data_IF_534053037278
#
_entry.id   IF_534053037278
#
_cell.length_a   1.000
_cell.length_b   1.000
_cell.length_c   1.000
_cell.angle_alpha   90.00
_cell.angle_beta   90.00
_cell.angle_gamma   90.00
#
_symmetry.space_group_name_H-M   'P 1'
#
loop_
_entity.id
_entity.type
_entity.pdbx_description
1 polymer ?
#
# COMPACT_ATOMS: atom_id res chain seq x y z
N UNK A 1 26.47 -0.97 11.12
CA UNK A 1 25.14 -1.02 11.13
C UNK A 1 26.04 -0.65 10.14
N UNK A 2 25.97 -1.55 8.80
CA UNK A 2 26.10 -1.18 7.10
C UNK A 2 25.25 -0.68 6.87
N UNK A 3 25.57 0.38 5.91
CA UNK A 3 24.76 0.99 5.05
C UNK A 3 24.24 0.55 3.43
N UNK A 4 23.39 0.73 3.05
CA UNK A 4 22.78 -0.15 1.68
C UNK A 4 22.07 0.89 0.91
N UNK A 5 22.56 1.15 -0.25
CA UNK A 5 21.39 2.05 -1.07
C UNK A 5 20.71 1.25 -2.35
N UNK A 6 19.32 1.05 -2.38
CA UNK A 6 19.21 0.41 -3.95
C UNK A 6 19.61 1.20 -5.40
N UNK A 7 20.38 1.93 -5.33
CA UNK A 7 21.14 2.43 -6.21
C UNK A 7 22.21 2.06 -6.69
N UNK A 8 22.70 0.91 -5.36
CA UNK A 8 24.49 0.67 -5.53
C UNK A 8 24.37 -0.34 -5.04
N UNK A 9 24.74 -1.90 -6.07
CA UNK A 9 24.68 -2.76 -6.39
C UNK A 9 26.11 -3.62 -5.33
N UNK A 10 26.69 -2.64 -5.44
CA UNK A 10 28.26 -3.48 -4.57
C UNK A 10 27.95 -3.19 -3.08
N UNK A 11 27.18 -2.08 -2.65
CA UNK A 11 26.29 -1.80 -1.57
C UNK A 11 25.56 -2.46 -0.82
N UNK A 12 24.71 -3.36 -1.89
CA UNK A 12 23.43 -4.44 -1.57
C UNK A 12 24.31 -5.45 -1.67
N UNK A 13 25.81 -6.04 -2.10
CA UNK A 13 26.17 -7.51 -2.23
C UNK A 13 26.76 -7.20 -0.70
N UNK A 14 27.44 -6.51 -0.24
CA UNK A 14 27.83 -6.51 1.13
C UNK A 14 27.43 -6.91 2.39
N UNK A 15 25.69 -6.25 1.95
CA UNK A 15 24.72 -6.96 3.26
C UNK A 15 24.31 -8.03 3.01
N UNK A 16 23.95 -8.57 1.74
CA UNK A 16 23.65 -9.65 1.16
C UNK A 16 24.47 -10.78 1.50
N UNK A 17 25.78 -10.66 1.83
CA UNK A 17 27.01 -11.73 1.82
C UNK A 17 26.04 -13.01 3.38
N UNK A 18 25.69 -13.53 3.05
CA UNK A 18 25.75 -14.58 4.25
C UNK A 18 23.92 -14.95 4.35
N UNK A 19 22.94 -14.37 4.31
CA UNK A 19 21.56 -14.51 4.53
C UNK A 19 21.21 -15.13 3.30
N UNK A 20 19.99 -16.59 3.93
CA UNK A 20 19.60 -16.96 2.96
C UNK A 20 18.39 -16.57 2.62
N UNK A 21 17.39 -15.63 3.24
CA UNK A 21 16.39 -14.68 2.46
C UNK A 21 16.51 -13.36 2.58
N UNK A 22 15.80 -12.85 1.78
CA UNK A 22 16.00 -11.50 1.62
C UNK A 22 14.38 -10.53 1.49
N UNK A 23 14.16 -9.96 2.31
CA UNK A 23 12.98 -8.88 1.81
C UNK A 23 13.36 -7.78 0.91
N UNK A 24 12.55 -7.37 -0.06
CA UNK A 24 12.49 -6.17 -0.62
C UNK A 24 11.08 -5.56 -0.63
N UNK A 25 11.22 -4.71 0.16
CA UNK A 25 9.93 -3.34 0.25
C UNK A 25 10.36 -2.08 -0.90
N UNK A 26 9.31 -2.26 -1.96
CA UNK A 26 9.03 -0.97 -2.46
C UNK A 26 9.32 -0.11 -2.23
N UNK A 27 10.31 0.88 -3.24
CA UNK A 27 10.41 2.60 -2.86
C UNK A 27 9.57 2.94 -3.68
N UNK A 28 9.43 4.47 -2.99
CA UNK A 28 8.41 5.35 -3.77
C UNK A 28 9.31 5.67 -5.19
N UNK A 29 10.46 5.47 -5.28
CA UNK A 29 10.83 5.92 -6.64
C UNK A 29 10.12 5.70 -8.14
N UNK A 30 9.20 5.86 -8.24
CA UNK A 30 8.17 5.75 -9.10
C UNK A 30 9.38 6.49 -10.60
N UNK A 31 9.22 5.18 -11.50
CA UNK A 31 10.11 5.29 -12.44
C UNK A 31 11.43 4.64 -12.64
N UNK A 32 11.74 4.43 -11.50
CA UNK A 32 13.36 4.23 -11.13
C UNK A 32 13.29 2.92 -10.37
N UNK A 33 12.24 2.62 -9.99
CA UNK A 33 10.93 1.66 -8.85
C UNK A 33 11.74 -0.10 -9.72
N UNK A 34 11.64 0.22 -11.32
CA UNK A 34 11.76 -1.01 -11.48
C UNK A 34 13.60 -1.46 -11.76
N UNK A 35 14.47 -0.74 -12.23
CA UNK A 35 15.79 -0.83 -12.16
C UNK A 35 16.15 -0.96 -10.83
N UNK A 36 15.46 -0.28 -9.46
CA UNK A 36 16.31 -0.47 -8.22
C UNK A 36 15.60 -2.12 -7.50
N UNK A 37 14.55 -2.74 -8.23
CA UNK A 37 14.25 -3.81 -8.08
C UNK A 37 15.04 -4.93 -9.02
N UNK A 38 15.94 -5.00 -9.89
CA UNK A 38 16.61 -5.52 -10.58
C UNK A 38 17.67 -5.40 -10.03
N UNK A 39 18.25 -4.50 -9.49
CA UNK A 39 19.67 -4.43 -8.89
C UNK A 39 19.50 -5.33 -7.42
N UNK A 40 18.67 -5.19 -6.55
CA UNK A 40 18.26 -5.54 -5.43
C UNK A 40 18.19 -7.67 -6.19
N UNK A 41 17.52 -8.04 -6.82
CA UNK A 41 17.37 -9.15 -7.00
C UNK A 41 18.15 -9.60 -8.18
N UNK A 42 19.34 -8.93 -8.49
CA UNK A 42 20.38 -9.44 -9.05
C UNK A 42 21.39 -9.15 -7.92
N UNK A 43 21.91 -8.41 -7.17
CA UNK A 43 22.91 -8.50 -5.92
C UNK A 43 22.46 -9.97 -4.95
N UNK A 44 20.66 -10.28 -4.84
CA UNK A 44 20.35 -11.19 -4.37
C UNK A 44 21.05 -12.44 -4.76
N UNK A 45 21.01 -12.96 -5.99
CA UNK A 45 21.44 -13.83 -6.93
C UNK A 45 23.04 -14.20 -6.80
N UNK A 46 23.77 -13.01 -7.17
CA UNK A 46 25.24 -13.02 -6.93
C UNK A 46 25.67 -13.33 -5.57
N UNK A 47 24.94 -13.18 -4.64
CA UNK A 47 25.22 -13.38 -3.28
C UNK A 47 24.43 -14.69 -2.24
N UNK A 48 23.78 -15.93 -3.67
CA UNK A 48 23.28 -16.90 -2.89
C UNK A 48 22.21 -16.70 -2.33
N UNK A 49 21.41 -15.88 -2.00
CA UNK A 49 19.97 -15.79 -1.49
C UNK A 49 19.15 -16.40 -1.73
N UNK A 50 18.66 -17.30 -1.65
CA UNK A 50 17.83 -18.24 -1.68
C UNK A 50 16.45 -18.19 -1.86
N UNK A 51 16.07 -16.84 -1.36
CA UNK A 51 14.53 -16.66 -1.23
C UNK A 51 14.55 -15.27 -1.00
N UNK A 52 13.49 -14.56 -2.05
CA UNK A 52 13.40 -12.99 -2.40
C UNK A 52 11.93 -12.75 -1.53
N UNK A 53 11.45 -12.35 -1.24
CA UNK A 53 10.11 -11.79 -0.60
C UNK A 53 9.86 -10.36 -0.73
N UNK A 54 9.05 -9.88 -1.74
CA UNK A 54 8.62 -8.65 -2.62
C UNK A 54 7.29 -8.11 -1.85
N UNK A 55 7.37 -7.14 -1.54
CA UNK A 55 6.09 -5.84 -0.81
C UNK A 55 6.23 -4.65 -1.79
N UNK A 56 5.00 -4.68 -2.25
CA UNK A 56 4.49 -3.24 -2.83
C UNK A 56 3.45 -2.88 -2.16
N UNK A 57 3.19 -1.01 -2.83
CA UNK A 57 2.06 -0.70 -1.82
C UNK A 57 0.85 -0.86 -1.87
N UNK A 58 0.39 -0.30 -0.66
CA UNK A 58 -1.03 0.67 -1.03
C UNK A 58 -0.69 1.08 0.53
N UNK A 59 -1.30 2.50 1.00
CA UNK A 59 -0.55 3.49 2.56
C UNK A 59 -1.38 4.39 2.23
N UNK A 60 -1.50 4.96 3.65
CA UNK A 60 -1.42 5.80 4.48
C UNK A 60 -0.69 6.30 5.40
N UNK A 61 -0.01 7.37 5.37
CA UNK A 61 0.47 8.25 6.39
C UNK A 61 0.78 9.54 6.06
N UNK A 62 -0.06 10.49 6.04
CA UNK A 62 -0.47 11.93 5.90
C UNK A 62 -1.67 12.24 6.50
N UNK A 63 -2.11 13.63 7.35
CA UNK A 63 -2.81 13.82 7.69
C UNK A 63 -3.86 14.48 6.57
N UNK A 64 -4.93 13.62 6.79
CA UNK A 64 -6.28 14.15 5.49
C UNK A 64 -6.05 15.89 5.53
N UNK A 65 -6.50 17.10 4.32
CA UNK A 65 -7.38 17.68 4.68
C UNK A 65 -8.60 17.77 5.71
N UNK A 66 -8.52 19.10 6.71
CA UNK A 66 -9.54 18.86 7.61
C UNK A 66 -11.24 19.30 6.57
N UNK A 67 -11.29 19.25 5.31
CA UNK A 67 -12.56 20.26 4.57
C UNK A 67 -13.12 18.26 5.52
N UNK A 68 -14.12 18.69 5.99
CA UNK A 68 -15.21 17.54 6.35
C UNK A 68 -15.52 16.62 4.94
N UNK A 69 -15.09 16.82 4.07
CA UNK A 69 -15.60 16.17 2.62
C UNK A 69 -14.69 15.07 1.86
N UNK A 70 -14.88 13.51 2.00
CA UNK A 70 -14.38 12.64 1.65
C UNK A 70 -14.35 12.50 0.06
N UNK A 71 -13.75 12.47 -0.90
CA UNK A 71 -13.91 12.55 -2.12
C UNK A 71 -13.99 11.34 -2.81
N UNK A 72 -14.77 10.24 -3.43
CA UNK A 72 -14.25 9.33 -4.14
C UNK A 72 -14.69 9.12 -5.38
N UNK A 73 -13.67 8.31 -5.83
CA UNK A 73 -14.04 7.92 -7.22
C UNK A 73 -13.63 6.99 -7.82
N UNK A 74 -13.82 5.95 -7.24
CA UNK A 74 -14.19 4.72 -7.16
C UNK A 74 -15.48 4.17 -7.13
N UNK A 75 -16.39 5.03 -7.01
CA UNK A 75 -18.18 4.55 -7.40
C UNK A 75 -18.20 3.88 -5.57
N UNK A 76 -19.51 3.19 -5.78
CA UNK A 76 -19.92 2.38 -5.13
C UNK A 76 -19.19 0.53 -4.99
N UNK A 77 -17.96 0.30 -5.71
CA UNK A 77 -17.54 -0.62 -5.89
C UNK A 77 -15.99 -1.00 -4.89
N UNK A 78 -16.41 -2.08 -4.06
CA UNK A 78 -15.97 -2.58 -3.08
C UNK A 78 -14.83 -3.48 -3.34
N UNK A 79 -13.49 -2.89 -2.15
CA UNK A 79 -11.72 -3.24 -2.50
C UNK A 79 -11.48 -3.94 -1.03
N UNK A 80 -11.22 -5.26 -1.03
CA UNK A 80 -10.60 -5.98 -0.59
C UNK A 80 -9.76 -5.57 0.65
N UNK A 81 -9.45 -4.77 1.17
CA UNK A 81 -8.16 -3.70 2.05
C UNK A 81 -7.97 -4.73 2.93
N UNK A 82 -6.79 -4.69 3.12
CA UNK A 82 -5.96 -5.44 4.41
C UNK A 82 -5.03 -4.31 4.81
N UNK A 83 -5.14 -4.67 6.24
CA UNK A 83 -3.86 -3.60 7.29
C UNK A 83 -2.76 -3.80 6.89
N UNK A 84 -1.68 -3.13 7.01
CA UNK A 84 -0.27 -2.95 6.88
C UNK A 84 0.48 -4.17 7.68
N UNK A 85 -0.03 -3.95 8.63
CA UNK A 85 0.19 -4.71 9.85
C UNK A 85 0.10 -6.65 9.45
N UNK A 86 -0.62 -6.69 8.57
CA UNK A 86 -1.01 -7.89 8.18
C UNK A 86 -0.11 -8.56 6.77
N UNK A 87 0.15 -7.76 6.09
CA UNK A 87 0.82 -8.06 4.77
C UNK A 87 2.34 -8.41 5.56
N UNK A 88 3.00 -7.81 6.63
CA UNK A 88 4.14 -7.52 7.40
C UNK A 88 4.11 -9.41 7.72
N UNK A 89 2.74 -9.96 8.93
CA UNK A 89 2.74 -11.02 9.46
C UNK A 89 2.74 -12.16 8.30
N UNK A 90 2.30 -11.53 6.80
CA UNK A 90 1.97 -12.81 5.98
C UNK A 90 3.69 -12.88 5.52
N UNK A 91 4.61 -11.41 5.65
CA UNK A 91 5.77 -11.69 4.84
C UNK A 91 6.99 -12.38 5.95
N UNK A 92 7.00 -12.76 7.08
CA UNK A 92 7.25 -13.13 8.25
C UNK A 92 7.61 -14.79 8.09
N UNK A 93 6.38 -15.57 8.03
CA UNK A 93 6.32 -17.08 7.96
C UNK A 93 6.66 -16.97 6.12
N UNK A 94 6.82 -16.80 5.42
CA UNK A 94 7.13 -16.26 3.95
C UNK A 94 8.91 -16.90 3.95
N UNK A 95 9.58 -15.83 4.41
CA UNK A 95 11.18 -15.78 5.03
C UNK A 95 11.14 -16.74 5.53
N UNK A 96 10.34 -17.66 6.79
CA UNK A 96 10.69 -18.76 7.11
C UNK A 96 10.35 -20.08 6.43
N UNK A 97 9.66 -19.83 5.31
CA UNK A 97 9.94 -21.21 3.76
C UNK A 97 8.33 -21.47 4.14
N UNK A 98 7.11 -21.23 4.90
CA UNK A 98 5.73 -22.11 4.87
C UNK A 98 5.07 -21.65 3.26
N UNK A 99 5.83 -20.85 2.40
CA UNK A 99 4.97 -20.42 1.49
C UNK A 99 5.70 -22.01 0.00
N UNK A 100 4.44 -21.65 -0.82
CA UNK A 100 5.35 -22.43 -2.26
C UNK A 100 6.47 -21.63 -2.93
N UNK A 101 7.39 -22.20 -3.44
CA UNK A 101 8.59 -21.27 -4.34
C UNK A 101 7.51 -20.78 -5.34
N UNK A 102 8.28 -19.67 -5.82
CA UNK A 102 7.33 -19.60 -7.30
C UNK A 102 6.13 -19.31 -7.41
N UNK A 103 5.63 -18.90 -6.30
CA UNK A 103 3.79 -18.63 -6.14
C UNK A 103 3.64 -17.38 -5.98
N UNK A 104 2.89 -16.54 -6.38
CA UNK A 104 2.12 -15.19 -6.50
C UNK A 104 1.01 -15.15 -5.47
N UNK A 105 1.39 -14.46 -3.97
CA UNK A 105 0.42 -15.01 -3.06
C UNK A 105 -0.29 -13.66 -2.89
N UNK A 106 -1.58 -13.57 -3.39
CA UNK A 106 -2.42 -12.18 -3.47
C UNK A 106 -2.83 -11.75 -1.95
N UNK A 107 -2.36 -10.65 -0.94
CA UNK A 107 -2.51 -10.47 0.47
C UNK A 107 -4.06 -9.58 0.56
N UNK A 108 -4.96 -9.74 0.99
CA UNK A 108 -6.28 -9.22 0.83
C UNK A 108 -6.48 -9.09 2.38
N UNK A 109 -7.54 -8.82 2.21
CA UNK A 109 -8.87 -8.55 3.36
C UNK A 109 -9.66 -10.06 3.46
N UNK A 110 -10.40 -10.26 4.19
CA UNK A 110 -11.35 -10.99 4.68
C UNK A 110 -12.93 -11.14 3.84
N UNK A 111 -13.09 -9.79 3.27
CA UNK A 111 -14.35 -8.72 2.78
C UNK A 111 -13.73 -7.80 2.15
N UNK A 112 -14.56 -7.26 0.83
CA UNK A 112 -14.54 -6.45 0.06
C UNK A 112 -15.46 -5.26 0.55
N UNK A 113 -15.23 -4.26 0.79
CA UNK A 113 -15.81 -3.42 1.46
C UNK A 113 -16.02 -1.48 0.48
N UNK A 114 -16.65 -0.78 0.88
CA UNK A 114 -16.69 0.27 0.19
C UNK A 114 -16.37 1.52 0.60
N UNK A 115 -16.00 2.53 0.14
CA UNK A 115 -15.58 4.11 0.83
C UNK A 115 -16.36 4.23 1.39
N UNK A 116 -17.90 4.22 1.11
CA UNK A 116 -19.38 4.69 1.95
C UNK A 116 -19.01 3.66 3.28
N UNK A 117 -19.17 2.48 3.18
CA UNK A 117 -18.73 1.60 4.28
C UNK A 117 -17.41 1.80 5.31
N UNK A 118 -16.70 1.90 5.00
CA UNK A 118 -15.90 2.52 5.95
C UNK A 118 -15.62 3.61 6.46
N UNK A 119 -16.04 4.89 5.51
CA UNK A 119 -16.60 6.42 5.61
C UNK A 119 -17.68 6.32 6.92
N UNK A 120 -18.33 5.11 6.78
CA UNK A 120 -19.92 5.81 7.55
C UNK A 120 -19.63 5.12 8.84
N UNK A 121 -18.88 4.21 9.21
CA UNK A 121 -18.39 3.34 10.31
C UNK A 121 -17.48 4.36 10.81
N UNK A 122 -16.43 5.64 10.13
CA UNK A 122 -15.89 6.34 10.99
C UNK A 122 -16.77 7.20 11.44
N UNK A 123 -17.64 8.05 11.30
CA UNK A 123 -18.60 9.14 11.46
C UNK A 123 -19.13 8.52 13.03
N UNK A 124 -19.36 7.26 12.59
CA UNK A 124 -20.25 6.50 13.54
C UNK A 124 -19.78 6.57 15.08
N UNK A 125 -18.26 6.36 14.58
CA UNK A 125 -17.01 5.79 16.06
C UNK A 125 -16.49 6.93 16.23
N UNK A 126 -16.17 8.31 15.59
CA UNK A 126 -15.44 9.94 15.85
C UNK A 126 -16.72 10.66 15.75
N UNK A 127 -18.06 10.64 15.94
CA UNK A 127 -19.18 11.41 16.36
C UNK A 127 -19.20 13.05 15.23
N UNK A 128 -18.48 12.61 14.58
CA UNK A 128 -18.42 13.50 12.83
C UNK A 128 -19.56 13.40 11.97
N UNK A 129 -20.07 14.55 11.59
CA UNK A 129 -21.09 14.86 10.32
C UNK A 129 -20.44 14.65 9.42
N UNK A 130 -19.18 14.28 8.86
CA UNK A 130 -18.41 14.45 7.46
C UNK A 130 -19.33 14.18 6.45
N UNK A 131 -19.21 14.59 5.22
CA UNK A 131 -19.76 13.74 3.99
C UNK A 131 -19.03 13.75 2.76
N UNK A 132 -19.48 11.86 2.70
CA UNK A 132 -19.07 12.20 1.23
C UNK A 132 -19.43 11.86 0.24
N UNK A 133 -18.47 12.50 -0.89
CA UNK A 133 -19.04 12.52 -2.26
C UNK A 133 -18.17 12.17 -3.33
N UNK A 134 -19.44 11.25 -4.23
CA UNK A 134 -18.81 10.49 -5.60
C UNK A 134 -18.39 11.82 -6.33
N UNK A 135 -16.77 11.29 -6.83
CA UNK A 135 -16.41 12.60 -8.08
C UNK A 135 -16.56 11.52 -9.33
N UNK A 136 -16.43 11.98 -10.36
CA UNK A 136 -15.19 11.54 -11.65
C UNK A 136 -13.62 11.54 -11.74
N UNK A 137 -13.07 10.75 -11.92
CA UNK A 137 -11.89 11.01 -12.42
C UNK A 137 -10.94 12.60 -12.23
N UNK A 138 -12.19 13.10 -13.74
CA UNK A 138 -11.61 14.40 -13.78
C UNK A 138 -11.68 15.22 -12.97
N UNK A 139 -13.19 15.50 -12.20
CA UNK A 139 -13.24 16.25 -11.06
C UNK A 139 -11.90 16.10 -9.82
N UNK A 140 -11.78 14.75 -9.69
CA UNK A 140 -11.08 14.56 -8.70
C UNK A 140 -9.40 14.92 -8.70
N UNK A 141 -9.18 14.71 -10.48
CA UNK A 141 -7.98 15.80 -11.10
C UNK A 141 -7.81 16.88 -10.53
N UNK A 142 -8.73 17.96 -11.01
CA UNK A 142 -8.45 19.16 -11.27
C UNK A 142 -8.68 19.77 -9.30
N UNK A 143 -9.67 18.92 -8.56
CA UNK A 143 -9.25 19.15 -7.00
C UNK A 143 -8.15 19.26 -6.58
N UNK A 144 -7.08 18.42 -7.14
CA UNK A 144 -5.94 17.95 -6.45
C UNK A 144 -5.11 18.93 -7.12
N UNK A 145 -4.85 19.41 -8.49
CA UNK A 145 -3.92 20.17 -9.02
C UNK A 145 -4.49 21.57 -8.73
N UNK A 146 -5.67 22.10 -8.34
CA UNK A 146 -5.67 23.32 -7.98
C UNK A 146 -5.02 23.65 -6.16
N UNK A 147 -4.81 22.43 -6.07
CA UNK A 147 -4.11 22.27 -4.67
C UNK A 147 -2.90 22.20 -4.76
N UNK A 148 -2.16 22.29 -6.20
CA UNK A 148 -0.52 22.07 -5.81
C UNK A 148 -0.35 20.64 -5.80
N UNK A 149 -1.04 19.45 -5.91
CA UNK A 149 -0.17 18.21 -6.47
C UNK A 149 0.09 17.89 -7.80
N UNK A 150 1.28 17.57 -8.03
CA UNK A 150 1.77 17.75 -9.11
C UNK A 150 1.21 15.71 -10.12
N UNK A 151 1.12 16.36 -11.48
CA UNK A 151 0.76 15.19 -11.96
C UNK A 151 1.65 14.15 -12.39
N UNK A 152 3.24 14.14 -12.27
CA UNK A 152 4.19 13.32 -12.52
C UNK A 152 4.62 12.86 -11.18
N UNK A 153 4.80 11.79 -11.02
CA UNK A 153 6.18 11.49 -9.40
C UNK A 153 7.06 12.65 -9.27
N UNK A 154 7.93 12.93 -10.50
CA UNK A 154 8.97 14.18 -10.52
C UNK A 154 8.47 15.39 -10.60
N UNK A 155 7.32 15.55 -10.13
CA UNK A 155 7.10 16.88 -9.62
C UNK A 155 7.21 17.61 -8.29
N UNK A 156 6.79 18.56 -8.21
CA UNK A 156 7.22 19.20 -6.80
C UNK A 156 6.30 18.80 -6.07
N UNK A 157 6.73 18.31 -4.66
CA UNK A 157 5.45 18.17 -3.68
C UNK A 157 5.96 18.88 -1.85
N UNK A 158 6.69 19.76 -2.49
CA UNK A 158 6.55 21.29 -1.37
C UNK A 158 5.73 21.67 -0.84
N UNK A 159 4.46 21.34 -1.76
CA UNK A 159 3.46 22.33 -1.40
C UNK A 159 2.13 21.65 -1.28
N UNK A 160 2.48 19.91 -0.77
CA UNK A 160 1.17 19.02 -0.58
C UNK A 160 1.89 17.81 1.00
N UNK A 161 1.27 17.83 1.74
CA UNK A 161 1.29 16.41 2.18
C UNK A 161 1.15 14.88 1.70
N UNK A 162 0.37 15.40 0.51
CA UNK A 162 -0.11 14.22 -0.16
C UNK A 162 1.71 14.14 -1.10
N UNK A 163 1.86 12.79 -0.35
CA UNK A 163 3.37 11.89 -1.21
C UNK A 163 2.47 11.10 -3.01
N UNK A 164 1.46 11.18 -3.55
CA UNK A 164 1.11 10.26 -4.01
C UNK A 164 1.17 11.93 -5.55
N UNK A 165 1.11 11.51 -6.47
CA UNK A 165 0.99 12.26 -7.29
C UNK A 165 -0.10 12.11 -8.05
N UNK A 166 -1.08 12.66 -9.38
CA UNK A 166 -2.33 12.87 -9.95
C UNK A 166 -2.45 11.24 -10.47
N UNK A 167 -1.15 11.21 -11.30
CA UNK A 167 -1.06 9.48 -11.84
C UNK A 167 -1.20 8.42 -11.34
N UNK A 168 -0.91 8.31 -9.77
CA UNK A 168 -0.89 7.59 -8.87
C UNK A 168 -2.07 7.48 -8.52
N UNK A 169 -2.67 8.68 -8.02
CA UNK A 169 -4.17 8.67 -7.44
C UNK A 169 -5.38 8.05 -8.21
N UNK A 170 -5.29 8.31 -9.66
CA UNK A 170 -6.12 8.02 -10.35
C UNK A 170 -5.95 6.52 -10.81
N UNK A 171 -5.00 6.35 -11.26
CA UNK A 171 -4.45 4.53 -11.40
C UNK A 171 -5.02 3.78 -10.08
N UNK A 172 -4.55 4.18 -8.87
CA UNK A 172 -4.85 3.49 -7.21
C UNK A 172 -6.46 3.63 -7.65
N UNK A 173 -7.06 4.32 -7.58
CA UNK A 173 -8.87 4.30 -7.45
C UNK A 173 -9.37 3.55 -8.58
N UNK A 174 -9.09 3.87 -9.82
CA UNK A 174 -9.54 2.96 -11.14
C UNK A 174 -9.55 1.64 -11.27
N UNK A 175 -7.84 1.24 -10.38
CA UNK A 175 -8.09 -0.58 -10.20
C UNK A 175 -9.23 -0.69 -9.01
N UNK A 176 -10.10 0.13 -8.33
CA UNK A 176 -10.42 -0.27 -7.01
C UNK A 176 -12.15 0.10 -8.47
N UNK A 177 -12.51 1.05 -9.05
CA UNK A 177 -14.10 0.78 -9.70
C UNK A 177 -13.59 0.15 -10.90
N UNK A 178 -12.89 -0.27 -11.70
CA UNK A 178 -12.64 -1.86 -12.00
C UNK A 178 -12.97 -3.13 -11.80
N UNK A 179 -13.12 -3.14 -9.91
CA UNK A 179 -13.77 -4.26 -9.64
C UNK A 179 -12.55 -5.10 -9.51
N UNK A 180 -10.84 -4.41 -10.01
CA UNK A 180 -9.88 -5.62 -9.50
C UNK A 180 -9.30 -6.05 -8.18
N UNK A 181 -9.77 -5.09 -7.26
CA UNK A 181 -9.38 -5.13 -5.78
C UNK A 181 -10.38 -6.03 -5.20
N UNK A 182 -11.35 -6.40 -5.69
CA UNK A 182 -13.04 -6.87 -5.08
C UNK A 182 -12.67 -8.22 -4.75
N UNK A 183 -11.57 -8.83 -4.49
CA UNK A 183 -11.52 -10.52 -4.58
C UNK A 183 -10.67 -10.49 -3.29
N UNK A 184 -11.71 -10.66 -2.07
CA UNK A 184 -11.07 -11.47 -0.18
C UNK A 184 -10.36 -12.65 -0.97
N UNK A 185 -9.87 -13.13 0.20
CA UNK A 185 -8.92 -14.06 0.34
C UNK A 185 -9.01 -14.59 1.51
N UNK A 186 -7.77 -15.58 1.96
CA UNK A 186 -7.53 -16.00 3.47
C UNK A 186 -5.71 -16.40 3.19
N UNK A 187 -5.25 -15.50 2.70
CA UNK A 187 -4.04 -15.55 2.39
C UNK A 187 -3.35 -15.57 4.02
N UNK A 188 -3.33 -14.66 4.59
CA UNK A 188 -2.96 -13.95 5.89
C UNK A 188 -3.13 -15.02 6.50
N UNK A 189 -4.59 -15.57 6.84
CA UNK A 189 -4.61 -16.89 7.82
C UNK A 189 -4.41 -18.09 7.65
N UNK A 190 -3.87 -18.33 6.04
CA UNK A 190 -3.01 -19.34 5.50
C UNK A 190 -1.58 -19.36 5.64
N UNK A 191 -1.17 -18.46 5.71
CA UNK A 191 0.60 -17.89 5.70
C UNK A 191 0.86 -17.54 7.40
N UNK A 192 -0.64 -16.76 8.00
CA UNK A 192 0.43 -16.61 9.27
C UNK A 192 -0.29 -17.28 10.14
N UNK A 193 -1.27 -17.90 10.16
CA UNK A 193 -2.11 -19.01 11.22
C UNK A 193 -2.72 -18.44 11.73
N UNK A 194 -3.58 -17.55 11.55
CA UNK A 194 -4.24 -16.44 12.50
C UNK A 194 -5.58 -15.76 11.51
N UNK A 195 -6.43 -15.56 12.28
CA UNK A 195 -7.54 -14.61 11.74
C UNK A 195 -7.40 -13.33 11.27
N UNK A 196 -7.00 -12.89 10.05
CA UNK A 196 -6.98 -11.29 9.39
C UNK A 196 -7.87 -10.29 10.12
N UNK A 197 -7.26 -9.12 10.36
CA UNK A 197 -7.98 -8.50 10.97
C UNK A 197 -9.27 -8.12 10.16
N UNK A 198 -10.31 -7.51 11.09
CA UNK A 198 -11.52 -6.85 10.41
C UNK A 198 -10.78 -5.26 10.47
N UNK A 199 -11.90 -4.78 9.03
CA UNK A 199 -11.01 -3.24 8.74
C UNK A 199 -11.64 -2.47 9.78
N UNK A 200 -12.58 -2.49 10.55
CA UNK A 200 -13.40 -2.20 12.11
C UNK A 200 -12.04 -1.98 13.32
N UNK A 201 -11.69 -3.12 13.27
CA UNK A 201 -10.63 -3.60 14.51
C UNK A 201 -9.07 -2.92 14.01
N UNK A 202 -8.96 -2.47 12.39
CA UNK A 202 -7.54 -1.99 11.70
C UNK A 202 -7.69 -0.64 12.18
N UNK A 203 -9.17 0.14 11.87
CA UNK A 203 -9.53 1.34 11.97
C UNK A 203 -9.33 2.09 13.36
N UNK A 204 -9.65 1.23 14.52
CA UNK A 204 -10.70 1.11 15.97
C UNK A 204 -9.28 1.84 16.74
N UNK A 205 -7.81 1.37 16.19
CA UNK A 205 -6.46 1.94 16.72
C UNK A 205 -6.28 3.31 16.19
N UNK A 206 -6.70 3.55 15.36
CA UNK A 206 -6.79 5.54 15.05
C UNK A 206 -7.88 6.05 15.22
N UNK A 207 -8.65 5.72 16.01
CA UNK A 207 -9.69 6.42 16.40
C UNK A 207 -9.22 7.99 17.36
N UNK A 208 -8.34 7.99 18.26
CA UNK A 208 -8.03 9.13 18.61
C UNK A 208 -7.07 10.04 17.61
N UNK A 209 -6.32 9.88 16.80
CA UNK A 209 -6.47 10.66 15.58
C UNK A 209 -7.63 10.82 14.54
N UNK A 210 -8.42 9.99 14.06
CA UNK A 210 -9.23 10.87 13.81
C UNK A 210 -10.26 11.54 14.44
N UNK A 211 -10.29 11.64 15.75
CA UNK A 211 -11.09 13.04 16.76
C UNK A 211 -10.42 14.00 16.42
#
# INVERSE_FOLDING_TARGET
MSLANYDDIDSLQKVFAGPEAVTLTSTWASGRRHQQAQNVIDAAKTCGVRRICYTSFVGADDPAPRDYLWLSNSGAVPGAYVAREECGRVLAPLLLGRGKPNTVYNVTGLEAITNEQVFRWICDNVKDQGHISTVSDQEMKDYWLQRGLPTPVSGDFSQTPMKLCIDDLLCCREMVAKGYMANANNAVGMLAGRKPLAFQDALAKYTGVLS
#
